data_IF_540827079057
#
_entry.id   IF_540827079057
#
_cell.length_a   1.000
_cell.length_b   1.000
_cell.length_c   1.000
_cell.angle_alpha   90.00
_cell.angle_beta   90.00
_cell.angle_gamma   90.00
#
_symmetry.space_group_name_H-M   'P 1'
#
loop_
_entity.id
_entity.type
_entity.pdbx_description
1 polymer ?
#
# COMPACT_ATOMS: atom_id res chain seq x y z
N UNK A 1 0.12 -10.98 3.11
CA UNK A 1 1.50 -10.48 2.55
C UNK A 1 2.85 -11.56 3.18
N UNK A 2 3.56 -12.53 1.97
CA UNK A 2 4.77 -12.84 2.54
C UNK A 2 5.95 -12.83 2.26
N UNK A 3 6.31 -12.69 3.39
CA UNK A 3 7.96 -12.57 3.85
C UNK A 3 9.19 -13.12 3.96
N UNK A 4 10.36 -13.47 3.92
CA UNK A 4 11.66 -14.03 3.49
C UNK A 4 12.17 -14.30 5.07
N UNK A 5 12.33 -15.69 5.18
CA UNK A 5 13.25 -15.31 7.22
C UNK A 5 14.77 -16.54 6.28
N UNK A 6 15.93 -16.03 6.56
CA UNK A 6 16.70 -16.77 7.06
C UNK A 6 16.40 -17.91 8.39
N UNK A 7 17.00 -19.13 7.73
CA UNK A 7 16.89 -20.13 9.24
C UNK A 7 18.02 -19.83 9.59
N UNK A 8 18.25 -20.93 10.43
CA UNK A 8 19.62 -20.99 10.95
C UNK A 8 20.55 -21.41 10.03
N UNK A 9 20.00 -22.74 9.19
CA UNK A 9 21.37 -22.69 8.42
C UNK A 9 21.42 -21.95 7.44
N UNK A 10 20.89 -20.75 7.45
CA UNK A 10 21.36 -19.79 6.44
C UNK A 10 20.65 -19.66 5.10
N UNK A 11 19.03 -20.87 4.80
CA UNK A 11 18.08 -20.92 4.03
C UNK A 11 16.64 -20.12 4.17
N UNK A 12 16.32 -20.17 2.57
CA UNK A 12 15.17 -18.86 2.83
C UNK A 12 14.25 -19.89 3.21
N UNK A 13 13.27 -19.33 4.19
CA UNK A 13 11.94 -19.57 4.33
C UNK A 13 10.88 -18.75 3.94
N UNK A 14 10.00 -18.79 3.47
CA UNK A 14 8.47 -17.78 3.29
C UNK A 14 7.78 -18.29 4.07
N UNK A 15 7.31 -16.99 4.54
CA UNK A 15 6.22 -16.88 6.08
C UNK A 15 4.93 -16.09 5.30
N UNK A 16 3.68 -16.30 6.23
CA UNK A 16 2.50 -15.59 5.32
C UNK A 16 1.94 -15.21 6.85
N UNK A 17 1.71 -14.06 6.40
CA UNK A 17 1.32 -12.73 7.19
C UNK A 17 -0.15 -12.23 6.54
N UNK A 18 -1.49 -12.03 7.44
CA UNK A 18 -2.63 -10.98 7.39
C UNK A 18 -2.05 -10.20 7.44
N UNK A 19 -3.01 -8.72 7.10
CA UNK A 19 -2.41 -7.52 7.54
C UNK A 19 -2.26 -7.06 9.10
N UNK A 20 -3.26 -7.65 10.11
CA UNK A 20 -3.03 -7.41 11.25
C UNK A 20 -1.44 -8.12 12.03
N UNK A 21 -1.22 -8.82 11.79
CA UNK A 21 0.10 -9.84 11.96
C UNK A 21 1.69 -9.46 11.01
N UNK A 22 1.26 -8.43 10.19
CA UNK A 22 2.67 -8.80 9.15
C UNK A 22 3.81 -7.89 10.34
N UNK A 23 5.18 -8.31 10.47
CA UNK A 23 5.80 -7.73 11.40
C UNK A 23 6.17 -6.17 11.37
N UNK A 24 6.82 -5.28 12.47
CA UNK A 24 6.58 -3.91 12.25
C UNK A 24 8.41 -3.85 11.87
N UNK A 25 9.11 -4.50 11.54
CA UNK A 25 10.05 -4.65 11.50
C UNK A 25 10.68 -5.43 9.97
N UNK A 26 10.97 -5.28 8.75
CA UNK A 26 11.14 -5.75 7.64
C UNK A 26 11.97 -4.88 6.49
N UNK A 27 13.15 -5.68 5.87
CA UNK A 27 13.37 -4.82 4.79
C UNK A 27 12.86 -4.81 3.53
N UNK A 28 12.83 -4.97 2.60
CA UNK A 28 12.39 -4.37 0.81
C UNK A 28 13.41 -4.85 0.18
N UNK A 29 13.47 -5.72 -0.77
CA UNK A 29 14.35 -5.49 -2.04
C UNK A 29 14.08 -4.62 -3.44
N UNK A 30 14.44 -3.34 -3.73
CA UNK A 30 14.10 -2.84 -4.82
C UNK A 30 15.52 -3.36 -6.03
N UNK A 31 15.06 -3.74 -6.93
CA UNK A 31 16.11 -4.64 -8.35
C UNK A 31 15.63 -4.37 -9.26
N UNK A 32 16.72 -4.06 -10.26
CA UNK A 32 15.89 -4.32 -12.04
C UNK A 32 15.64 -5.83 -11.73
N UNK A 33 14.80 -6.72 -12.49
CA UNK A 33 14.66 -8.04 -13.18
C UNK A 33 15.59 -8.20 -13.98
N UNK A 34 16.54 -9.24 -13.83
CA UNK A 34 17.38 -9.65 -14.69
C UNK A 34 16.82 -11.03 -15.18
N UNK A 35 17.76 -11.56 -16.20
CA UNK A 35 18.01 -12.93 -17.05
C UNK A 35 16.87 -13.82 -16.12
N UNK A 36 17.04 -14.41 -15.29
CA UNK A 36 16.31 -15.25 -14.92
C UNK A 36 16.44 -14.97 -12.96
N UNK A 37 15.01 -15.51 -12.72
CA UNK A 37 14.11 -14.37 -11.47
C UNK A 37 13.90 -16.16 -10.65
N UNK A 38 14.22 -15.93 -9.26
CA UNK A 38 13.68 -16.56 -8.29
C UNK A 38 12.01 -16.16 -7.96
N UNK A 39 11.19 -17.48 -8.59
CA UNK A 39 9.87 -17.20 -8.68
C UNK A 39 9.45 -17.96 -6.85
N UNK A 40 7.89 -17.68 -6.91
CA UNK A 40 7.12 -18.46 -5.60
C UNK A 40 7.38 -19.48 -6.02
N UNK A 41 7.20 -20.29 -7.23
CA UNK A 41 6.85 -21.80 -7.27
C UNK A 41 8.04 -22.42 -7.17
N UNK A 42 9.54 -21.65 -7.47
CA UNK A 42 11.09 -21.87 -7.28
C UNK A 42 11.14 -22.22 -6.05
N UNK A 43 10.80 -21.32 -5.04
CA UNK A 43 11.10 -21.52 -3.51
C UNK A 43 10.37 -22.73 -2.81
N UNK A 44 9.11 -22.84 -3.37
CA UNK A 44 8.36 -24.32 -3.11
C UNK A 44 9.36 -25.23 -3.17
N UNK A 45 9.98 -25.23 -4.57
CA UNK A 45 9.99 -26.60 -5.04
C UNK A 45 11.15 -27.18 -4.28
N UNK A 46 12.18 -25.60 -4.06
CA UNK A 46 13.39 -26.12 -3.13
C UNK A 46 14.70 -25.44 -4.39
N UNK A 47 14.43 -25.34 -5.52
CA UNK A 47 15.15 -25.72 -7.01
C UNK A 47 15.96 -24.09 -7.30
N UNK A 48 16.23 -23.06 -6.30
CA UNK A 48 16.28 -21.85 -6.36
C UNK A 48 18.03 -21.13 -6.32
N UNK A 49 18.53 -22.37 -5.51
CA UNK A 49 19.75 -22.00 -4.88
C UNK A 49 21.38 -21.92 -6.51
N UNK A 50 20.96 -22.43 -7.34
CA UNK A 50 21.44 -22.87 -8.57
C UNK A 50 21.12 -21.69 -9.47
N UNK A 51 19.92 -20.88 -9.31
CA UNK A 51 19.30 -19.94 -10.32
C UNK A 51 20.20 -18.07 -10.12
N UNK A 52 20.55 -17.78 -11.48
CA UNK A 52 21.48 -16.43 -10.96
C UNK A 52 20.41 -15.61 -10.51
N UNK A 53 18.92 -15.50 -10.05
CA UNK A 53 18.44 -14.53 -9.41
C UNK A 53 18.43 -14.84 -8.13
N UNK A 54 18.79 -16.09 -7.54
CA UNK A 54 19.08 -16.18 -6.30
C UNK A 54 20.32 -15.50 -5.65
N UNK A 55 20.83 -14.54 -6.41
CA UNK A 55 22.14 -13.82 -5.57
C UNK A 55 21.69 -12.59 -4.75
N UNK A 56 20.73 -12.07 -5.53
CA UNK A 56 19.90 -10.61 -5.05
C UNK A 56 19.49 -10.90 -3.88
N UNK A 57 18.26 -12.09 -3.45
CA UNK A 57 18.06 -12.66 -2.29
C UNK A 57 18.82 -12.15 -1.41
N UNK A 58 19.89 -13.58 -1.72
CA UNK A 58 20.63 -13.88 -0.57
C UNK A 58 21.48 -12.37 -0.24
N UNK A 59 21.63 -11.51 -1.42
CA UNK A 59 22.34 -10.01 -0.73
C UNK A 59 21.00 -9.13 0.29
N UNK A 60 20.03 -9.67 -0.20
CA UNK A 60 18.95 -8.72 1.01
C UNK A 60 19.03 -9.14 2.11
N UNK A 61 19.12 -10.82 2.14
CA UNK A 61 18.86 -11.21 3.54
C UNK A 61 20.21 -10.84 4.14
N UNK A 62 21.30 -10.75 4.03
CA UNK A 62 22.47 -11.28 4.19
C UNK A 62 22.65 -9.45 4.93
N UNK A 63 22.15 -8.31 4.17
CA UNK A 63 22.39 -7.22 4.59
C UNK A 63 20.76 -6.67 5.20
N UNK A 64 19.77 -7.59 5.35
CA UNK A 64 18.94 -7.72 6.38
C UNK A 64 19.43 -8.06 7.72
N UNK A 65 20.12 -9.24 7.98
CA UNK A 65 20.90 -9.93 8.59
C UNK A 65 21.63 -8.78 9.65
N UNK A 66 22.60 -8.41 8.57
CA UNK A 66 23.64 -7.38 9.22
C UNK A 66 22.49 -6.08 9.77
N UNK A 67 21.71 -5.47 9.56
CA UNK A 67 20.63 -4.14 10.00
C UNK A 67 19.62 -4.98 10.93
N UNK A 68 20.04 -6.15 11.59
CA UNK A 68 19.16 -6.84 12.88
C UNK A 68 17.60 -7.06 12.19
N UNK A 69 17.38 -7.16 11.05
CA UNK A 69 16.14 -7.51 10.42
C UNK A 69 16.17 -9.08 10.27
N UNK A 70 15.07 -9.48 10.83
CA UNK A 70 14.67 -10.84 10.57
C UNK A 70 13.95 -11.49 9.21
N UNK A 71 12.82 -10.31 8.63
CA UNK A 71 12.06 -10.58 7.65
C UNK A 71 12.56 -9.85 6.65
N UNK A 72 12.27 -10.26 5.47
CA UNK A 72 12.71 -9.33 4.51
C UNK A 72 11.86 -9.71 2.83
N UNK A 73 11.76 -9.03 2.43
CA UNK A 73 10.72 -9.27 1.08
C UNK A 73 10.90 -9.07 -0.39
N UNK A 74 10.94 -9.97 -1.14
CA UNK A 74 11.06 -9.56 -3.07
C UNK A 74 10.03 -9.96 -3.84
N UNK A 75 9.89 -8.91 -4.44
CA UNK A 75 8.30 -8.83 -5.28
C UNK A 75 8.25 -10.29 -6.05
N UNK A 76 9.36 -10.84 -6.64
CA UNK A 76 9.69 -11.78 -7.81
C UNK A 76 9.09 -13.66 -7.05
N UNK A 77 9.69 -13.32 -5.75
CA UNK A 77 9.23 -14.23 -4.84
C UNK A 77 8.46 -14.50 -3.60
N UNK A 78 7.92 -13.40 -3.12
CA UNK A 78 6.82 -13.19 -2.27
C UNK A 78 5.59 -12.75 -2.81
N UNK A 79 4.79 -13.02 -4.41
CA UNK A 79 4.16 -12.75 -4.69
C UNK A 79 4.02 -13.91 -5.56
N UNK A 80 2.61 -14.62 -5.81
CA UNK A 80 2.39 -15.88 -6.31
C UNK A 80 1.88 -15.27 -7.73
N UNK A 81 2.99 -14.91 -8.32
CA UNK A 81 2.15 -13.63 -10.15
C UNK A 81 0.90 -15.06 -10.66
N UNK A 82 1.50 -16.22 -10.55
CA UNK A 82 0.20 -16.87 -11.09
C UNK A 82 -1.02 -16.97 -10.56
N UNK A 83 -1.28 -16.34 -9.65
CA UNK A 83 -2.69 -16.48 -8.97
C UNK A 83 -3.03 -14.63 -8.65
N UNK A 84 -4.07 -14.31 -9.59
CA UNK A 84 -4.51 -13.52 -10.36
C UNK A 84 -5.30 -12.42 -9.52
N UNK A 85 -5.80 -12.73 -8.56
CA UNK A 85 -6.25 -12.45 -7.15
C UNK A 85 -5.29 -11.96 -6.09
N UNK A 86 -4.14 -13.13 -5.86
CA UNK A 86 -3.13 -12.39 -5.04
C UNK A 86 -2.13 -11.43 -5.54
N UNK A 87 -2.10 -11.53 -7.06
CA UNK A 87 -1.17 -10.59 -7.53
C UNK A 87 -1.94 -8.93 -7.79
N UNK A 88 -2.91 -9.01 -7.80
CA UNK A 88 -3.83 -7.71 -7.96
C UNK A 88 -4.02 -7.12 -6.32
N UNK A 89 -4.30 -8.04 -5.44
CA UNK A 89 -4.25 -7.53 -3.99
C UNK A 89 -2.82 -7.05 -3.32
N UNK A 90 -1.60 -7.36 -3.96
CA UNK A 90 -0.16 -7.14 -3.84
C UNK A 90 0.11 -5.69 -4.81
N UNK A 91 -0.16 -5.89 -5.83
CA UNK A 91 0.23 -4.41 -6.74
C UNK A 91 -0.55 -3.80 -6.13
N UNK A 92 -2.21 -3.40 -5.33
CA UNK A 92 -2.54 -2.38 -4.62
C UNK A 92 -2.14 -2.05 -3.34
N UNK A 93 -1.65 -3.22 -2.79
CA UNK A 93 -0.76 -2.74 -1.49
C UNK A 93 0.64 -2.78 -1.61
N UNK A 94 1.27 -2.66 -2.91
CA UNK A 94 2.84 -2.56 -2.75
C UNK A 94 3.78 -1.40 -2.22
N UNK A 95 2.61 -0.24 -2.47
CA UNK A 95 3.49 1.24 -1.76
C UNK A 95 3.25 1.48 -0.70
N UNK A 96 2.34 0.59 0.11
CA UNK A 96 2.04 0.79 1.67
C UNK A 96 3.62 -0.33 1.83
N UNK A 97 3.28 -1.06 1.36
CA UNK A 97 4.77 -2.35 1.65
C UNK A 97 6.06 -1.84 1.77
N UNK A 98 6.10 -0.93 0.62
CA UNK A 98 7.30 0.01 0.48
C UNK A 98 7.72 0.72 1.37
N UNK A 99 6.39 1.76 1.90
CA UNK A 99 6.22 2.78 2.85
C UNK A 99 6.64 2.55 4.43
N UNK A 100 6.27 1.16 4.28
CA UNK A 100 5.92 0.93 6.07
C UNK A 100 7.48 -0.14 6.00
N UNK A 101 7.91 -0.35 5.60
CA UNK A 101 9.87 -1.29 5.15
C UNK A 101 10.44 -0.63 6.58
N UNK A 102 11.60 -0.82 7.27
CA UNK A 102 11.96 -0.48 7.80
C UNK A 102 13.37 -0.13 6.61
N UNK A 103 13.52 -0.78 6.28
CA UNK A 103 14.77 -0.37 5.03
C UNK A 103 14.48 -0.80 3.72
N UNK A 104 14.95 0.07 3.00
CA UNK A 104 14.37 -0.44 1.57
C UNK A 104 16.23 -0.47 0.68
N UNK A 105 16.62 -2.00 0.33
CA UNK A 105 17.63 -2.25 -0.26
C UNK A 105 17.62 -1.99 -1.67
N UNK A 106 18.30 -1.18 -2.57
CA UNK A 106 18.61 -0.56 -3.83
C UNK A 106 19.74 -1.57 -4.46
N UNK A 107 19.51 -3.14 -5.34
CA UNK A 107 20.50 -3.33 -5.62
C UNK A 107 21.04 -2.97 -7.15
N UNK A 108 21.89 -3.12 -7.67
CA UNK A 108 22.03 -1.91 -8.74
C UNK A 108 23.21 -2.63 -9.12
N UNK A 109 22.89 -3.51 -9.85
CA UNK A 109 23.63 -5.12 -10.87
C UNK A 109 24.80 -4.27 -12.47
N UNK A 110 23.81 -2.92 -12.56
CA UNK A 110 24.61 -1.94 -13.20
C UNK A 110 26.03 -1.14 -13.17
N UNK A 111 26.10 -0.77 -11.80
CA UNK A 111 26.50 -0.35 -11.20
C UNK A 111 28.01 -0.64 -10.53
N UNK A 112 29.26 -0.70 -10.77
CA UNK A 112 30.26 -1.35 -10.08
C UNK A 112 31.02 -0.09 -9.28
N UNK A 113 32.04 -1.03 -8.17
CA UNK A 113 32.98 0.42 -7.59
C UNK A 113 33.95 -0.68 -7.26
N UNK A 114 35.15 -0.41 -8.60
CA UNK A 114 36.50 -0.65 -8.32
C UNK A 114 36.81 -0.51 -6.93
N UNK A 115 37.37 -1.59 -6.28
CA UNK A 115 38.43 -1.74 -4.89
C UNK A 115 39.50 -0.86 -4.75
N UNK A 116 39.63 0.38 -4.94
CA UNK A 116 40.95 1.25 -5.33
C UNK A 116 42.09 1.11 -3.75
N UNK A 117 42.87 0.50 -3.93
CA UNK A 117 44.05 0.71 -3.19
C UNK A 117 44.95 1.53 -3.89
N UNK A 118 44.34 2.15 -4.33
CA UNK A 118 45.17 3.19 -5.12
C UNK A 118 45.01 4.47 -4.71
N UNK A 119 45.92 5.57 -4.08
CA UNK A 119 45.02 6.69 -3.19
C UNK A 119 44.87 8.00 -4.01
N UNK A 120 44.93 7.61 -5.28
CA UNK A 120 44.20 8.54 -6.32
C UNK A 120 43.29 8.23 -7.03
N UNK A 121 42.19 7.40 -6.50
CA UNK A 121 40.41 7.37 -7.62
C UNK A 121 39.51 8.30 -7.09
N UNK A 122 39.40 9.34 -8.33
CA UNK A 122 38.32 10.45 -7.76
C UNK A 122 37.06 9.18 -8.14
N UNK A 123 35.97 9.72 -6.77
CA UNK A 123 34.78 9.46 -6.50
C UNK A 123 34.03 9.57 -7.76
N UNK A 124 34.62 9.96 -8.88
CA UNK A 124 33.35 10.61 -9.75
C UNK A 124 33.11 9.48 -10.72
N UNK A 125 33.90 7.86 -10.83
CA UNK A 125 33.58 7.22 -11.62
C UNK A 125 32.39 6.21 -11.74
N UNK A 126 31.90 5.29 -10.37
CA UNK A 126 30.89 4.68 -10.21
C UNK A 126 29.51 6.32 -9.71
N UNK A 127 29.92 7.22 -10.20
CA UNK A 127 28.85 8.05 -9.41
C UNK A 127 28.36 8.51 -11.01
N UNK A 128 28.91 8.28 -12.42
CA UNK A 128 28.54 8.64 -13.56
C UNK A 128 28.10 7.23 -14.07
N UNK A 129 28.52 5.92 -13.44
CA UNK A 129 27.41 4.58 -13.59
C UNK A 129 26.49 4.77 -13.12
N UNK A 130 26.15 5.44 -11.70
CA UNK A 130 24.69 5.30 -11.04
C UNK A 130 24.03 6.23 -11.52
N UNK A 131 24.23 7.59 -11.67
CA UNK A 131 23.47 7.90 -12.90
C UNK A 131 22.94 7.99 -13.98
N UNK A 132 23.54 6.77 -14.92
CA UNK A 132 23.18 6.00 -15.86
C UNK A 132 21.99 4.64 -15.55
N UNK A 133 22.18 4.61 -14.35
CA UNK A 133 21.43 3.02 -14.13
C UNK A 133 19.76 2.85 -14.81
N UNK A 134 19.75 1.80 -15.26
CA UNK A 134 18.66 1.40 -15.69
C UNK A 134 17.14 1.52 -14.27
N UNK A 135 17.78 1.17 -13.39
CA UNK A 135 16.77 1.19 -12.24
C UNK A 135 16.13 3.00 -12.19
N UNK A 136 16.79 3.67 -12.18
CA UNK A 136 16.29 5.19 -12.78
C UNK A 136 15.37 5.10 -14.39
N UNK A 137 15.36 4.31 -15.02
CA UNK A 137 14.46 4.41 -15.83
C UNK A 137 13.63 2.87 -15.84
N UNK A 138 13.07 2.34 -15.04
CA UNK A 138 11.93 1.72 -14.28
C UNK A 138 10.75 2.37 -14.17
N UNK A 139 9.81 1.99 -14.82
CA UNK A 139 8.29 2.31 -13.63
C UNK A 139 7.89 2.33 -12.05
N UNK A 140 8.27 0.57 -12.00
CA UNK A 140 8.04 0.62 -10.96
C UNK A 140 9.21 0.99 -9.41
N UNK A 141 10.01 0.96 -10.10
CA UNK A 141 11.34 1.74 -9.14
C UNK A 141 11.07 3.21 -8.32
N UNK A 142 9.98 4.01 -9.11
CA UNK A 142 9.21 5.34 -8.82
C UNK A 142 8.60 4.95 -7.43
N UNK A 143 7.62 4.04 -7.07
CA UNK A 143 7.52 4.15 -5.74
C UNK A 143 8.24 3.46 -4.55
N UNK A 144 9.47 2.36 -5.45
CA UNK A 144 10.34 2.05 -4.44
C UNK A 144 11.59 3.08 -3.47
N UNK A 145 11.25 4.09 -4.89
CA UNK A 145 11.70 5.76 -3.84
C UNK A 145 11.81 6.03 -3.12
N UNK A 146 10.15 6.61 -3.36
CA UNK A 146 9.32 7.62 -2.72
C UNK A 146 8.56 6.60 -1.51
N UNK A 147 7.91 5.66 -1.70
CA UNK A 147 7.45 5.23 -0.85
C UNK A 147 8.34 5.05 1.02
N UNK A 148 9.25 4.35 0.84
CA UNK A 148 9.99 3.84 2.11
C UNK A 148 10.67 5.05 2.85
N UNK A 149 10.53 5.58 4.22
CA UNK A 149 11.51 6.48 4.42
C UNK A 149 13.09 6.31 4.44
N UNK A 150 13.71 4.97 4.46
CA UNK A 150 15.01 4.73 4.37
C UNK A 150 15.68 3.60 2.88
N UNK A 151 15.71 4.45 2.02
CA UNK A 151 16.78 3.67 0.73
C UNK A 151 18.12 3.45 0.65
N UNK A 152 18.57 2.73 0.64
CA UNK A 152 20.04 2.37 0.73
C UNK A 152 20.61 2.08 -0.93
N UNK A 153 21.30 2.12 -1.09
CA UNK A 153 21.62 1.86 -2.56
C UNK A 153 23.35 1.24 -2.73
N UNK A 154 23.40 -0.11 -3.05
CA UNK A 154 24.61 -1.19 -3.43
C UNK A 154 24.79 -1.34 -4.80
N UNK A 155 26.36 -1.67 -4.57
CA UNK A 155 26.62 -1.57 -5.95
C UNK A 155 26.27 -3.28 -6.49
N UNK A 156 26.78 -3.94 -7.53
CA UNK A 156 26.80 -5.52 -7.97
C UNK A 156 27.31 -6.21 -7.44
N UNK A 157 28.74 -5.25 -6.69
CA UNK A 157 29.84 -6.40 -5.39
C UNK A 157 28.96 -6.20 -4.11
N UNK A 158 27.91 -5.99 -3.99
CA UNK A 158 26.87 -5.75 -2.52
C UNK A 158 27.54 -4.82 -1.40
N UNK A 159 28.46 -3.53 -2.32
CA UNK A 159 29.05 -2.68 -1.44
C UNK A 159 27.89 -1.60 -0.82
N UNK A 160 27.63 -0.71 -0.50
CA UNK A 160 27.21 0.60 -0.41
C UNK A 160 28.10 1.76 -0.97
N UNK A 161 27.34 1.90 -1.67
CA UNK A 161 27.40 3.72 -2.26
C UNK A 161 26.89 4.81 -1.30
N UNK A 162 26.06 4.79 -1.20
CA UNK A 162 25.00 5.60 -0.71
C UNK A 162 23.85 5.35 -0.22
N UNK A 163 23.07 6.59 0.67
CA UNK A 163 21.64 6.04 1.11
C UNK A 163 20.85 7.35 0.01
N UNK A 164 19.57 7.26 0.34
CA UNK A 164 18.76 8.34 -0.61
C UNK A 164 18.86 10.07 -0.06
N UNK A 165 19.46 10.02 1.69
CA UNK A 165 19.75 11.64 1.85
C UNK A 165 21.51 11.81 1.24
N UNK A 166 21.98 11.21 1.42
CA UNK A 166 23.84 11.26 1.06
C UNK A 166 23.78 11.26 -0.48
N UNK A 167 22.99 11.32 -1.49
CA UNK A 167 22.74 10.47 -2.96
C UNK A 167 21.36 11.55 -3.20
N UNK A 168 20.90 12.70 -2.29
CA UNK A 168 19.73 13.26 -2.91
C UNK A 168 20.39 14.07 -4.34
N UNK A 169 21.16 15.02 -4.64
CA UNK A 169 21.37 15.57 -5.65
C UNK A 169 21.55 15.15 -6.76
N UNK A 170 22.15 13.78 -6.73
CA UNK A 170 22.24 12.99 -7.92
C UNK A 170 20.56 12.64 -8.19
N UNK A 171 20.28 11.98 -6.99
CA UNK A 171 18.61 11.21 -7.69
C UNK A 171 18.01 12.51 -7.73
N UNK A 172 17.84 13.57 -7.65
CA UNK A 172 16.86 14.85 -8.10
C UNK A 172 17.41 15.26 -9.89
N UNK A 173 18.61 15.09 -10.19
CA UNK A 173 19.44 15.44 -10.92
C UNK A 173 19.41 14.60 -12.30
N UNK A 174 18.84 13.23 -11.85
CA UNK A 174 18.35 12.49 -12.55
C UNK A 174 16.72 12.08 -12.57
N UNK A 175 16.18 11.90 -11.70
CA UNK A 175 14.70 11.86 -11.85
C UNK A 175 13.66 12.80 -12.25
N UNK A 176 14.24 14.32 -12.02
CA UNK A 176 13.28 15.30 -11.90
C UNK A 176 12.20 15.57 -10.69
N UNK A 177 12.92 14.34 -9.84
CA UNK A 177 11.97 14.66 -8.59
C UNK A 177 12.23 15.69 -7.05
N UNK A 178 11.52 16.65 -6.86
CA UNK A 178 12.12 17.61 -5.97
C UNK A 178 12.68 16.92 -4.39
N UNK A 179 13.55 17.69 -3.52
CA UNK A 179 14.18 16.68 -2.78
C UNK A 179 13.31 16.70 -1.37
N UNK A 180 12.39 17.81 -1.60
CA UNK A 180 11.04 17.67 -0.47
C UNK A 180 10.37 15.99 -0.28
N UNK A 181 10.06 16.02 -1.67
CA UNK A 181 9.91 14.61 -2.32
C UNK A 181 10.38 13.06 -1.67
N UNK A 182 11.66 13.41 -2.12
CA UNK A 182 12.61 12.29 -1.53
C UNK A 182 12.81 12.34 -0.10
N UNK A 183 12.50 13.37 1.08
CA UNK A 183 13.04 13.69 2.70
C UNK A 183 11.16 13.33 2.79
N UNK A 184 10.07 13.17 2.30
CA UNK A 184 8.90 12.31 2.74
C UNK A 184 7.59 13.37 3.03
N UNK A 185 8.13 14.33 1.90
CA UNK A 185 6.56 15.22 2.27
C UNK A 185 5.52 14.52 1.86
N UNK A 186 4.28 15.08 2.00
CA UNK A 186 2.84 14.07 1.75
C UNK A 186 2.66 14.24 -0.03
N UNK A 187 2.47 13.47 -0.50
CA UNK A 187 2.24 13.52 -2.05
C UNK A 187 0.91 14.23 -2.53
N UNK A 188 0.08 14.50 -1.61
CA UNK A 188 -0.77 15.69 -1.76
C UNK A 188 -0.26 16.65 -2.12
N UNK A 189 1.23 17.35 -1.40
CA UNK A 189 1.63 18.59 -1.50
C UNK A 189 2.47 19.15 -3.11
N UNK A 190 2.14 17.73 -3.59
CA UNK A 190 2.26 18.24 -5.08
C UNK A 190 1.54 17.78 -6.33
N UNK A 191 1.44 18.50 -6.86
CA UNK A 191 0.08 18.39 -8.32
C UNK A 191 0.59 17.52 -8.78
N UNK A 192 -1.22 17.02 -9.59
CA UNK A 192 -1.30 15.78 -10.44
C UNK A 192 0.04 15.66 -11.35
N UNK A 193 -0.12 17.17 -12.13
CA UNK A 193 0.61 17.28 -13.19
C UNK A 193 2.22 16.96 -12.78
N UNK A 194 2.93 17.09 -11.70
CA UNK A 194 4.46 17.49 -11.29
C UNK A 194 4.51 15.80 -10.79
N UNK A 195 3.45 14.97 -10.74
CA UNK A 195 3.56 13.92 -9.74
C UNK A 195 3.40 12.63 -10.87
N UNK A 196 2.87 13.04 -11.88
CA UNK A 196 3.18 12.58 -13.59
C UNK A 196 4.56 13.02 -14.25
N UNK A 197 5.03 13.74 -13.84
CA UNK A 197 6.52 14.09 -14.41
C UNK A 197 7.52 13.57 -14.00
N UNK A 198 7.33 12.34 -12.86
CA UNK A 198 8.26 11.72 -12.22
C UNK A 198 8.57 10.45 -13.33
N UNK A 199 7.15 10.33 -13.80
CA UNK A 199 7.55 9.10 -14.77
C UNK A 199 7.45 9.29 -16.43
N UNK A 200 8.00 10.34 -16.64
CA UNK A 200 8.53 10.65 -18.24
C UNK A 200 9.53 9.82 -19.01
N UNK A 201 10.45 9.39 -17.83
CA UNK A 201 11.72 8.83 -18.40
C UNK A 201 11.56 7.16 -17.86
N UNK A 202 10.19 6.69 -17.50
CA UNK A 202 10.72 5.30 -16.70
C UNK A 202 9.60 4.58 -17.62
N UNK A 203 10.27 3.24 -18.24
CA UNK A 203 9.65 2.60 -19.09
C UNK A 203 9.25 1.37 -18.12
N UNK A 204 8.36 0.34 -18.92
CA UNK A 204 7.38 -0.46 -18.44
C UNK A 204 7.75 -1.61 -18.97
N UNK A 205 7.30 -3.03 -18.64
CA UNK A 205 7.58 -4.41 -19.64
C UNK A 205 6.46 -4.59 -20.33
N UNK A 206 5.26 -4.56 -19.36
CA UNK A 206 3.60 -4.73 -19.67
C UNK A 206 3.03 -3.09 -19.72
N UNK A 207 2.61 -2.87 -20.65
CA UNK A 207 2.21 -1.52 -21.37
C UNK A 207 1.47 -1.03 -20.27
N UNK A 208 0.43 -1.87 -19.57
CA UNK A 208 -0.56 -1.81 -18.81
C UNK A 208 0.34 -0.58 -17.31
N UNK A 209 1.22 -1.58 -17.36
CA UNK A 209 1.88 -1.33 -15.73
C UNK A 209 2.71 -0.13 -15.64
N UNK A 210 2.42 0.91 -16.82
CA UNK A 210 2.78 2.10 -17.11
C UNK A 210 1.75 3.08 -16.24
N UNK A 211 0.49 2.77 -15.83
CA UNK A 211 -0.78 3.09 -15.29
C UNK A 211 -0.49 2.40 -13.63
N UNK A 212 -0.52 0.66 -13.56
CA UNK A 212 -0.53 0.13 -11.89
C UNK A 212 0.55 1.01 -11.28
N UNK A 213 2.09 0.71 -12.02
CA UNK A 213 3.15 1.46 -10.91
C UNK A 213 2.77 2.49 -10.67
N UNK A 214 1.51 3.26 -10.73
CA UNK A 214 0.77 5.11 -10.15
C UNK A 214 0.30 4.42 -9.19
N UNK A 215 -0.44 3.91 -9.02
CA UNK A 215 -1.60 3.64 -8.05
C UNK A 215 -1.67 4.08 -6.58
N UNK A 216 -0.08 4.05 -5.85
CA UNK A 216 0.27 4.34 -4.56
C UNK A 216 0.94 5.90 -5.00
N UNK A 217 1.23 6.34 -5.89
CA UNK A 217 1.49 7.52 -6.22
C UNK A 217 1.06 8.64 -6.31
N UNK A 218 -0.52 7.88 -6.96
CA UNK A 218 -1.71 8.89 -6.70
C UNK A 218 -2.66 8.76 -5.41
N UNK A 219 -2.83 7.84 -4.43
CA UNK A 219 -3.57 6.85 -3.46
C UNK A 219 -4.96 6.66 -3.72
N UNK A 220 -4.51 5.85 -5.06
CA UNK A 220 -5.68 4.94 -5.71
C UNK A 220 -5.51 3.55 -5.75
N UNK A 221 -7.09 2.95 -5.87
CA UNK A 221 -6.90 1.60 -6.24
C UNK A 221 -7.75 1.10 -7.42
N UNK A 222 -7.10 0.30 -8.94
CA UNK A 222 -7.88 -0.01 -9.19
C UNK A 222 -8.06 -1.62 -9.78
N UNK A 223 -9.05 -2.12 -10.13
CA UNK A 223 -8.91 -3.76 -11.08
C UNK A 223 -7.49 -3.91 -12.06
N UNK A 224 -6.76 -4.74 -11.98
CA UNK A 224 -5.73 -5.13 -12.94
C UNK A 224 -6.83 -5.71 -13.55
N UNK A 225 -6.54 -4.87 -15.18
CA UNK A 225 -6.75 -5.85 -16.66
C UNK A 225 -5.98 -5.80 -17.04
N UNK A 226 -4.85 -7.09 -17.25
CA UNK A 226 -3.87 -6.49 -18.23
C UNK A 226 -4.42 -7.51 -19.83
N UNK A 227 -4.04 -6.91 -20.84
CA UNK A 227 -4.49 -6.96 -22.22
C UNK A 227 -5.85 -5.86 -22.74
N UNK A 228 -5.97 -4.71 -21.52
CA UNK A 228 -6.68 -3.85 -21.85
C UNK A 228 -6.54 -2.44 -22.78
N UNK A 229 -4.63 -3.00 -22.80
CA UNK A 229 -3.53 -1.92 -23.03
C UNK A 229 -3.20 -0.65 -21.84
N UNK A 230 -2.26 0.10 -22.49
CA UNK A 230 -1.83 1.00 -21.92
C UNK A 230 -2.78 2.51 -21.92
N UNK A 231 -3.53 2.70 -23.51
CA UNK A 231 -4.16 3.93 -23.17
C UNK A 231 -5.55 3.60 -22.28
N UNK A 232 -5.87 3.06 -22.05
CA UNK A 232 -7.11 2.25 -21.50
C UNK A 232 -6.80 2.18 -19.80
N UNK A 233 -5.53 1.59 -19.80
CA UNK A 233 -5.67 1.37 -17.97
C UNK A 233 -4.99 3.10 -18.05
N UNK A 234 -4.54 3.82 -18.85
CA UNK A 234 -4.17 5.14 -18.02
C UNK A 234 -5.44 5.78 -18.23
N UNK A 235 -6.27 6.23 -19.02
CA UNK A 235 -7.59 6.57 -18.80
C UNK A 235 -8.33 6.77 -17.57
N UNK A 236 -8.13 5.03 -17.25
CA UNK A 236 -9.13 4.49 -15.70
C UNK A 236 -8.40 5.15 -14.73
N UNK A 237 -6.87 5.16 -14.93
CA UNK A 237 -5.98 6.00 -13.72
C UNK A 237 -6.45 6.95 -13.47
N UNK A 238 -6.39 8.01 -14.78
CA UNK A 238 -7.18 9.34 -14.54
C UNK A 238 -8.35 9.64 -14.06
N UNK A 239 -9.16 8.61 -14.39
CA UNK A 239 -11.19 8.75 -14.00
C UNK A 239 -10.83 8.67 -11.99
N UNK A 240 -10.11 7.39 -11.69
CA UNK A 240 -9.90 7.57 -10.36
C UNK A 240 -9.05 8.43 -9.51
N UNK A 241 -7.84 9.05 -10.25
CA UNK A 241 -7.31 10.55 -9.38
C UNK A 241 -8.41 11.32 -9.74
N UNK A 242 -9.10 11.70 -10.52
CA UNK A 242 -10.13 12.61 -10.39
C UNK A 242 -11.09 12.38 -9.44
N UNK A 243 -11.72 11.65 -9.60
CA UNK A 243 -12.43 10.80 -8.06
C UNK A 243 -12.08 11.46 -6.76
N UNK A 244 -10.55 11.11 -6.43
CA UNK A 244 -10.36 11.19 -5.13
C UNK A 244 -10.32 12.65 -5.00
N UNK A 245 -9.49 13.35 -6.51
CA UNK A 245 -9.13 15.30 -5.95
C UNK A 245 -9.89 16.09 -6.32
N UNK A 246 -11.48 15.47 -6.65
CA UNK A 246 -12.78 15.90 -6.73
C UNK A 246 -13.54 15.94 -5.18
N UNK A 247 -12.60 15.91 -4.43
CA UNK A 247 -13.41 15.33 -2.90
C UNK A 247 -14.68 14.82 -2.98
N UNK A 248 -14.95 13.82 -4.32
CA UNK A 248 -16.42 13.18 -3.91
C UNK A 248 -16.14 12.25 -2.45
N UNK A 249 -17.00 13.11 -1.66
CA UNK A 249 -18.13 12.55 -0.36
C UNK A 249 -18.80 11.21 -1.68
N UNK A 250 -17.95 9.67 -1.78
CA UNK A 250 -18.87 9.09 -2.67
C UNK A 250 -20.24 9.15 -3.16
N UNK A 251 -19.65 9.70 -4.42
CA UNK A 251 -21.46 10.07 -4.48
C UNK A 251 -22.39 9.01 -5.67
N UNK A 252 -21.42 8.07 -5.66
CA UNK A 252 -21.85 6.79 -6.26
C UNK A 252 -23.08 5.95 -5.34
N UNK A 253 -22.65 6.48 -3.80
CA UNK A 253 -23.43 5.94 -2.58
C UNK A 253 -23.79 6.68 -1.77
N UNK A 254 -24.92 7.39 -2.12
CA UNK A 254 -24.76 8.56 -0.54
C UNK A 254 -26.51 8.30 -0.56
N UNK A 255 -26.38 7.61 0.90
CA UNK A 255 -28.36 7.40 1.92
C UNK A 255 -28.35 8.37 2.59
N UNK A 256 -29.59 9.16 2.47
CA UNK A 256 -30.33 10.55 3.61
C UNK A 256 -29.92 9.17 4.87
N UNK A 257 -29.10 10.20 5.47
CA UNK A 257 -28.98 10.11 7.01
C UNK A 257 -30.42 10.19 7.96
N UNK A 258 -30.86 8.68 8.41
CA UNK A 258 -31.79 8.54 9.24
C UNK A 258 -31.34 8.27 10.57
N UNK A 259 -32.37 8.68 11.72
CA UNK A 259 -32.02 8.12 13.06
C UNK A 259 -33.64 7.71 13.40
N UNK A 260 -34.64 7.27 12.68
CA UNK A 260 -35.73 7.29 12.99
C UNK A 260 -36.32 5.77 14.12
N UNK A 261 -35.05 5.03 14.05
CA UNK A 261 -34.98 3.89 15.11
C UNK A 261 -34.27 4.36 16.60
N UNK A 262 -33.87 5.37 16.53
CA UNK A 262 -32.85 6.09 17.65
C UNK A 262 -33.55 7.13 18.15
N UNK A 263 -33.96 6.79 19.80
CA UNK A 263 -34.51 8.22 20.63
C UNK A 263 -33.04 9.20 20.69
N UNK A 264 -33.57 9.91 19.97
CA UNK A 264 -32.30 10.99 19.99
C UNK A 264 -32.81 12.39 21.33
N UNK A 265 -31.91 12.83 21.38
CA UNK A 265 -31.87 14.10 23.08
C UNK A 265 -31.75 15.18 21.89
N UNK A 266 -32.60 16.74 22.45
CA UNK A 266 -32.68 17.70 21.98
C UNK A 266 -31.51 18.52 22.81
N UNK A 267 -30.58 18.07 23.56
CA UNK A 267 -29.32 19.00 24.13
C UNK A 267 -28.57 17.83 24.50
N UNK A 268 -27.44 17.51 23.87
CA UNK A 268 -26.31 16.54 24.39
C UNK A 268 -25.06 17.72 24.80
N UNK A 269 -24.45 17.38 25.89
CA UNK A 269 -23.78 17.95 26.44
C UNK A 269 -22.22 17.81 26.54
N UNK A 270 -20.97 18.32 27.05
CA UNK A 270 -19.97 17.72 27.52
C UNK A 270 -18.83 16.28 27.15
N UNK A 271 -18.92 15.96 26.11
CA UNK A 271 -18.09 14.37 25.87
C UNK A 271 -16.77 14.67 24.22
N UNK A 272 -16.15 15.74 24.58
CA UNK A 272 -16.02 16.31 23.74
C UNK A 272 -14.31 15.58 23.58
N UNK A 273 -13.84 15.15 24.47
CA UNK A 273 -12.54 14.11 24.45
C UNK A 273 -13.12 12.59 24.25
N UNK A 274 -14.25 12.08 24.60
CA UNK A 274 -14.33 10.88 24.04
C UNK A 274 -15.09 10.96 22.40
N UNK A 275 -15.60 11.93 22.12
CA UNK A 275 -15.90 12.47 20.51
C UNK A 275 -14.80 12.40 19.76
N UNK A 276 -13.48 13.07 20.36
CA UNK A 276 -12.20 13.35 19.39
C UNK A 276 -11.71 11.88 19.27
N UNK A 277 -11.90 11.14 20.16
CA UNK A 277 -11.20 9.24 20.49
C UNK A 277 -11.97 8.50 19.26
N UNK A 278 -13.00 8.71 19.39
CA UNK A 278 -13.72 7.89 18.47
C UNK A 278 -13.28 8.27 17.03
N UNK A 279 -13.68 9.61 16.97
CA UNK A 279 -13.50 10.26 15.44
C UNK A 279 -11.97 9.76 14.96
N UNK A 280 -10.51 10.14 15.68
CA UNK A 280 -9.34 9.49 15.94
C UNK A 280 -9.17 7.45 15.37
N UNK A 281 -10.30 7.33 16.24
CA UNK A 281 -10.28 5.75 15.73
C UNK A 281 -10.81 5.15 14.41
N UNK A 282 -12.06 5.99 13.69
CA UNK A 282 -12.27 5.60 12.92
C UNK A 282 -11.95 6.41 11.53
N UNK A 283 -10.50 7.33 11.75
CA UNK A 283 -10.38 8.36 10.96
C UNK A 283 -9.62 7.34 9.45
N UNK A 284 -10.47 7.78 8.36
CA UNK A 284 -10.16 6.64 7.34
C UNK A 284 -8.90 6.70 6.42
N UNK A 285 -8.45 5.62 6.64
CA UNK A 285 -6.96 5.21 6.19
C UNK A 285 -7.49 4.05 4.71
N UNK A 286 -8.44 3.66 4.50
CA UNK A 286 -8.98 2.56 3.46
C UNK A 286 -9.18 1.38 4.29
N UNK A 287 -9.15 1.31 5.57
CA UNK A 287 -9.36 0.13 6.02
C UNK A 287 -10.47 -0.27 7.08
N UNK A 288 -11.10 -1.41 7.38
CA UNK A 288 -12.73 -1.28 8.10
C UNK A 288 -11.96 -1.12 9.81
N UNK A 289 -12.38 -0.02 9.78
CA UNK A 289 -12.61 0.37 11.65
C UNK A 289 -13.41 0.26 12.58
N UNK A 290 -13.44 -0.43 13.81
CA UNK A 290 -14.33 -0.64 14.70
C UNK A 290 -14.28 0.47 16.00
N UNK A 291 -15.26 0.50 16.68
CA UNK A 291 -14.67 1.28 18.08
C UNK A 291 -16.36 0.63 19.00
N UNK A 292 -15.46 0.11 19.88
CA UNK A 292 -16.26 -0.53 21.11
C UNK A 292 -16.35 0.58 21.98
N UNK A 293 -17.90 1.19 22.51
CA UNK A 293 -18.29 1.93 23.65
C UNK A 293 -18.82 0.92 24.78
N UNK A 294 -18.50 0.61 25.64
CA UNK A 294 -18.38 0.09 27.28
C UNK A 294 -18.58 1.12 28.13
N UNK A 295 -19.58 0.97 28.73
CA UNK A 295 -19.96 1.63 30.78
C UNK A 295 -21.21 1.26 30.96
N UNK A 296 -21.75 1.41 32.04
CA UNK A 296 -22.42 1.05 32.52
C UNK A 296 -23.69 1.59 31.97
N UNK A 297 -25.18 0.78 32.26
CA UNK A 297 -26.34 1.07 31.94
C UNK A 297 -26.80 2.54 32.06
N UNK A 298 -27.37 3.12 30.76
CA UNK A 298 -28.27 4.28 31.24
C UNK A 298 -26.33 5.65 31.32
N UNK A 299 -25.62 5.47 31.28
CA UNK A 299 -24.61 6.45 31.23
C UNK A 299 -24.19 7.33 29.41
N UNK A 300 -25.46 6.97 28.88
CA UNK A 300 -25.21 8.18 27.74
C UNK A 300 -24.38 6.97 26.30
N UNK A 301 -24.13 5.92 26.42
CA UNK A 301 -23.38 5.66 25.18
C UNK A 301 -24.10 5.24 23.71
N UNK A 302 -24.91 5.43 24.21
CA UNK A 302 -26.21 5.42 22.51
C UNK A 302 -26.38 6.69 22.06
N UNK A 303 -26.51 7.90 23.06
CA UNK A 303 -26.16 9.65 22.70
C UNK A 303 -25.03 9.72 22.39
N UNK A 304 -24.27 9.13 22.95
CA UNK A 304 -22.62 9.50 22.24
C UNK A 304 -22.61 9.18 20.92
N UNK A 305 -23.09 7.70 20.49
CA UNK A 305 -22.54 7.50 19.21
C UNK A 305 -23.87 8.46 17.97
N UNK A 306 -24.85 8.80 18.47
CA UNK A 306 -25.60 9.40 17.74
C UNK A 306 -25.19 10.54 17.43
N UNK A 307 -24.70 11.38 18.71
CA UNK A 307 -23.79 12.82 18.68
C UNK A 307 -22.51 12.49 17.48
N UNK A 308 -21.49 12.14 17.90
CA UNK A 308 -20.73 11.59 16.73
C UNK A 308 -21.43 11.10 15.36
N UNK A 309 -22.27 10.29 15.33
CA UNK A 309 -22.77 10.16 13.83
C UNK A 309 -23.60 11.91 13.22
N UNK A 310 -24.29 12.42 13.79
CA UNK A 310 -24.53 13.56 14.15
C UNK A 310 -23.63 14.85 13.02
N UNK A 311 -22.63 14.93 13.84
CA UNK A 311 -20.99 16.05 13.66
C UNK A 311 -20.47 15.87 12.71
N UNK A 312 -20.22 14.34 12.49
CA UNK A 312 -19.33 13.64 11.57
C UNK A 312 -20.37 13.54 10.16
N UNK A 313 -21.56 13.12 10.11
CA UNK A 313 -22.41 13.09 8.90
C UNK A 313 -21.63 13.23 7.26
N UNK A 314 -20.97 14.41 7.40
CA UNK A 314 -20.97 14.55 6.49
C UNK A 314 -19.47 14.23 5.95
N UNK A 315 -18.49 13.18 6.88
CA UNK A 315 -17.36 12.73 6.59
C UNK A 315 -17.35 11.12 6.26
N UNK A 316 -18.77 10.83 5.84
CA UNK A 316 -19.26 9.71 5.43
C UNK A 316 -19.93 9.77 4.64
N UNK A 317 -20.00 8.47 3.45
CA UNK A 317 -20.75 8.50 2.21
C UNK A 317 -22.17 7.87 2.74
N UNK A 318 -22.32 6.56 3.72
CA UNK A 318 -23.71 6.34 3.98
C UNK A 318 -23.51 6.06 5.99
N UNK A 319 -24.18 6.16 6.77
CA UNK A 319 -24.55 5.87 7.92
C UNK A 319 -26.16 5.27 8.01
N UNK A 320 -25.35 4.31 8.79
CA UNK A 320 -26.56 2.99 9.47
C UNK A 320 -27.24 2.81 10.55
N UNK A 321 -27.93 3.11 11.21
CA UNK A 321 -28.49 2.45 12.46
C UNK A 321 -29.01 1.10 12.82
N UNK A 322 -28.54 0.11 13.35
CA UNK A 322 -28.94 -1.26 13.28
C UNK A 322 -29.70 -0.93 14.76
N UNK A 323 -30.89 -1.84 14.66
CA UNK A 323 -31.02 -2.50 16.06
C UNK A 323 -30.66 -4.02 16.50
N UNK A 324 -30.11 -4.19 17.55
CA UNK A 324 -29.35 -5.29 17.74
C UNK A 324 -29.27 -6.14 19.19
N UNK A 325 -31.23 -5.93 18.84
CA UNK A 325 -31.35 -6.62 20.63
C UNK A 325 -31.67 -7.73 20.39
N UNK A 326 -32.50 -8.51 19.11
CA UNK A 326 -32.97 -9.97 19.33
C UNK A 326 -32.76 -10.13 18.02
N UNK A 327 -32.76 -11.19 17.26
CA UNK A 327 -32.54 -11.91 15.96
C UNK A 327 -33.51 -11.29 15.18
N UNK A 328 -34.56 -10.60 15.54
CA UNK A 328 -36.28 -10.04 14.85
C UNK A 328 -35.75 -9.10 14.56
N UNK A 329 -35.28 -8.13 15.75
CA UNK A 329 -34.74 -6.55 15.24
C UNK A 329 -33.26 -6.58 14.48
N UNK A 330 -32.53 -7.45 14.36
CA UNK A 330 -31.74 -7.50 13.34
C UNK A 330 -32.45 -7.23 12.39
N UNK A 331 -33.12 -8.53 11.83
CA UNK A 331 -33.75 -8.87 10.60
C UNK A 331 -34.27 -7.74 10.00
N UNK A 332 -35.17 -7.11 10.56
CA UNK A 332 -36.18 -5.82 10.23
C UNK A 332 -35.43 -4.54 10.14
N UNK A 333 -34.23 -4.40 10.86
CA UNK A 333 -33.56 -3.46 10.63
C UNK A 333 -32.75 -3.27 8.98
N UNK A 334 -32.23 -4.77 8.73
CA UNK A 334 -31.40 -4.63 7.39
C UNK A 334 -32.81 -5.21 6.32
N UNK A 335 -33.88 -5.47 6.52
CA UNK A 335 -34.91 -5.31 5.92
C UNK A 335 -35.20 -3.72 5.55
N UNK A 336 -35.29 -2.83 6.36
CA UNK A 336 -35.37 -1.49 6.36
C UNK A 336 -34.41 -0.68 5.43
N UNK A 337 -32.84 -1.37 5.81
CA UNK A 337 -31.97 -1.14 5.47
C UNK A 337 -32.04 -0.90 3.75
N UNK A 338 -32.00 -2.35 3.69
CA UNK A 338 -31.94 -2.99 1.93
C UNK A 338 -33.50 -2.17 1.03
N UNK A 339 -34.34 -1.91 1.35
CA UNK A 339 -35.66 -0.64 1.31
C UNK A 339 -35.14 0.51 1.08
N UNK A 340 -34.44 1.11 1.68
CA UNK A 340 -33.78 2.13 1.86
C UNK A 340 -32.50 2.45 0.75
N UNK A 341 -31.66 1.29 0.53
CA UNK A 341 -31.13 1.85 -0.68
C UNK A 341 -31.52 1.44 -1.69
N UNK A 342 -32.42 0.49 -2.18
CA UNK A 342 -32.92 0.13 -3.59
C UNK A 342 -34.25 1.53 -3.95
N UNK A 343 -34.58 2.44 -2.90
CA UNK A 343 -35.32 3.42 -3.10
C UNK A 343 -34.34 4.71 -3.51
N UNK A 344 -33.32 4.78 -2.71
CA UNK A 344 -32.38 5.89 -3.37
C UNK A 344 -31.36 5.43 -4.13
N UNK A 345 -30.64 3.80 -4.45
CA UNK A 345 -30.32 4.04 -5.50
C UNK A 345 -30.64 2.19 -6.59
N UNK A 346 -32.03 2.48 -7.11
CA UNK A 346 -32.38 1.63 -7.84
C UNK A 346 -31.41 0.52 -8.64
N UNK A 347 -29.99 1.63 -9.55
CA UNK A 347 -29.05 0.49 -9.88
C UNK A 347 -28.25 -0.56 -9.25
N UNK A 348 -28.71 -0.50 -7.33
CA UNK A 348 -27.48 -1.00 -7.00
C UNK A 348 -28.05 -2.68 -6.85
N UNK A 349 -27.45 -3.50 -7.35
CA UNK A 349 -27.26 -4.96 -7.72
C UNK A 349 -27.17 -5.69 -6.28
N UNK A 350 -28.13 -6.21 -5.88
CA UNK A 350 -27.94 -6.93 -4.66
C UNK A 350 -26.86 -8.10 -4.81
N UNK A 351 -25.89 -8.52 -4.29
CA UNK A 351 -24.74 -9.36 -4.96
C UNK A 351 -25.73 -10.77 -4.35
N UNK A 352 -26.10 -11.24 -5.34
CA UNK A 352 -26.79 -12.89 -5.22
C UNK A 352 -25.82 -13.73 -4.09
N UNK A 353 -26.86 -13.75 -3.28
CA UNK A 353 -25.91 -15.39 -2.53
C UNK A 353 -24.67 -15.68 -2.76
N UNK A 354 -23.58 -15.89 -2.08
CA UNK A 354 -22.68 -16.39 -1.62
C UNK A 354 -23.12 -17.00 0.25
N UNK A 355 -24.10 -18.31 -0.07
CA UNK A 355 -24.00 -18.56 1.26
C UNK A 355 -22.89 -19.23 1.77
N UNK A 356 -22.64 -18.36 2.40
CA UNK A 356 -21.83 -18.21 3.87
C UNK A 356 -22.79 -18.73 5.18
N UNK A 357 -22.93 -19.99 5.71
CA UNK A 357 -23.54 -19.99 6.81
C UNK A 357 -23.20 -19.18 7.90
N UNK A 358 -23.67 -18.31 8.52
CA UNK A 358 -23.23 -17.77 9.89
C UNK A 358 -23.49 -18.56 10.79
N UNK A 359 -22.86 -19.77 11.41
CA UNK A 359 -22.89 -20.28 12.43
C UNK A 359 -22.18 -19.48 13.50
N UNK A 360 -23.26 -18.93 14.37
CA UNK A 360 -22.51 -18.40 15.05
C UNK A 360 -22.62 -18.91 16.50
N UNK A 361 -21.35 -19.65 17.09
CA UNK A 361 -21.01 -20.18 18.09
C UNK A 361 -21.21 -19.41 19.50
#
# INVERSE_FOLDING_TARGET
MRLLQYNDDGDCSLIEFFEGDIPKKYAVLSHRWGAEEVTFADLKNGDYKKMAGYDKIQFCGEQARRDGLQYFWVDTCCIDKSNTIELAEAINSMFRWYRDATKCYVYLLDVSRPRTGSADGSNEDWVSTFRKSVWFSRGWTLQELIAPASVDFFCREGELLGNKASLERHICEVTGIPASALRGSSLSDFSVAERFSWTASRETFRQEDKAYSLLGIFDVNMPLIYSEGKEKAMQRLREEIEKASTGHKREDFSVTFSLSDANDVEHFVAREDELSRIHTALRSDGSRRAVVLQGLGGIGKTQLSIAYAKRHKDDYSAIFWLNIKDKDSVKQSFAKLAKQISREHPRAIPVSNQETPFQVA
#
